data_IF_087017041295
#
_entry.id   IF_087017041295
#
_cell.length_a   1.000
_cell.length_b   1.000
_cell.length_c   1.000
_cell.angle_alpha   90.00
_cell.angle_beta   90.00
_cell.angle_gamma   90.00
#
_symmetry.space_group_name_H-M   'P 1'
#
loop_
_entity.id
_entity.type
_entity.pdbx_description
1 polymer ?
#
# COMPACT_ATOMS: atom_id res chain seq x y z
N UNK A 1 14.74 -5.04 -16.35
CA UNK A 1 14.45 -5.19 -14.93
C UNK A 1 14.94 -3.88 -14.46
N UNK A 2 13.74 -2.85 -14.55
CA UNK A 2 14.56 -1.53 -13.28
C UNK A 2 14.80 -2.01 -12.36
N UNK A 3 16.08 -1.25 -11.99
CA UNK A 3 16.66 -1.75 -10.64
C UNK A 3 16.91 0.19 -10.54
N UNK A 4 16.41 0.08 -8.61
CA UNK A 4 17.01 1.39 -8.47
C UNK A 4 18.18 1.51 -7.06
N UNK A 5 18.81 2.24 -7.22
CA UNK A 5 19.80 2.72 -6.11
C UNK A 5 19.67 2.80 -5.24
N UNK A 6 19.88 2.18 -3.77
CA UNK A 6 19.16 2.64 -2.66
C UNK A 6 20.34 3.09 -1.75
N UNK A 7 21.58 3.09 -1.75
CA UNK A 7 22.66 3.15 -0.82
C UNK A 7 22.25 4.50 -0.35
N UNK A 8 21.96 5.57 -0.36
CA UNK A 8 21.71 6.51 0.42
C UNK A 8 20.32 6.20 1.61
N UNK A 9 19.30 5.64 1.16
CA UNK A 9 17.88 5.47 2.27
C UNK A 9 18.46 5.13 3.78
N UNK A 10 19.47 4.37 3.75
CA UNK A 10 19.61 4.35 5.34
C UNK A 10 20.36 5.63 6.18
N UNK A 11 21.17 6.04 5.51
CA UNK A 11 21.58 7.51 5.79
C UNK A 11 20.45 8.68 6.18
N UNK A 12 19.84 8.59 4.90
CA UNK A 12 18.69 9.51 5.16
C UNK A 12 17.76 9.36 6.27
N UNK A 13 17.16 8.14 6.55
CA UNK A 13 16.40 7.78 7.70
C UNK A 13 17.12 8.16 9.29
N UNK A 14 18.57 7.82 9.17
CA UNK A 14 19.28 7.75 10.41
C UNK A 14 18.92 9.31 10.52
N UNK A 15 19.21 10.82 9.81
CA UNK A 15 19.16 12.30 9.74
C UNK A 15 17.78 12.25 10.00
N UNK A 16 16.66 11.99 9.49
CA UNK A 16 15.52 12.14 9.70
C UNK A 16 15.44 12.23 10.94
N UNK A 17 15.88 10.40 11.86
CA UNK A 17 15.48 10.24 13.16
C UNK A 17 15.84 11.18 13.82
N UNK A 18 16.97 11.48 13.56
CA UNK A 18 18.29 12.65 14.33
C UNK A 18 17.38 14.10 14.59
N UNK A 19 16.81 14.51 13.72
CA UNK A 19 16.41 15.77 13.46
C UNK A 19 15.52 16.53 14.19
N UNK A 20 15.35 18.00 14.75
CA UNK A 20 14.29 18.11 15.46
C UNK A 20 13.40 18.44 15.22
N UNK A 21 11.79 18.09 15.30
CA UNK A 21 10.56 17.92 14.50
C UNK A 21 10.57 16.32 13.56
N UNK A 22 11.35 15.16 13.78
CA UNK A 22 11.15 13.92 13.59
C UNK A 22 9.82 13.20 14.04
N UNK A 23 9.35 13.71 14.79
CA UNK A 23 8.06 13.10 15.59
C UNK A 23 6.88 13.70 15.12
N UNK A 24 7.08 14.84 14.64
CA UNK A 24 6.11 15.77 13.56
C UNK A 24 5.34 14.94 12.72
N UNK A 25 6.13 14.03 11.88
CA UNK A 25 6.00 13.52 10.60
C UNK A 25 5.28 12.93 10.87
N UNK A 26 3.86 12.68 10.02
CA UNK A 26 2.81 11.70 10.08
C UNK A 26 3.65 10.49 9.98
N UNK A 27 3.12 9.75 10.87
CA UNK A 27 3.38 7.59 10.99
C UNK A 27 4.64 7.66 11.37
N UNK A 28 5.58 8.99 11.68
CA UNK A 28 6.52 8.29 12.14
C UNK A 28 7.28 7.82 13.78
N UNK A 29 6.25 8.06 14.64
CA UNK A 29 5.67 6.98 15.99
C UNK A 29 5.70 6.07 15.55
N UNK A 30 5.20 5.34 14.72
CA UNK A 30 4.48 4.31 14.30
C UNK A 30 6.27 3.46 13.05
N UNK A 31 6.73 3.57 11.99
CA UNK A 31 7.96 3.00 12.11
C UNK A 31 9.42 4.10 12.79
N UNK A 32 9.38 4.75 13.16
CA UNK A 32 10.13 4.93 14.52
C UNK A 32 11.81 5.42 13.53
N UNK A 33 11.96 5.69 11.79
CA UNK A 33 12.85 5.60 11.18
C UNK A 33 13.27 4.77 10.66
N UNK A 34 13.23 3.56 11.11
CA UNK A 34 13.86 2.01 11.53
C UNK A 34 13.06 1.52 9.70
N UNK A 35 14.55 0.86 9.44
CA UNK A 35 14.25 -0.04 8.34
C UNK A 35 14.51 -1.52 8.75
N UNK A 36 13.73 -2.56 8.72
CA UNK A 36 14.12 -3.53 9.14
C UNK A 36 15.62 -4.49 7.91
N UNK A 37 16.35 -5.31 8.65
CA UNK A 37 17.35 -5.77 7.96
C UNK A 37 17.10 -5.95 6.07
N UNK A 38 18.09 -6.16 5.27
CA UNK A 38 17.77 -6.64 3.91
C UNK A 38 17.47 -7.87 4.20
N UNK A 39 16.67 -8.19 2.62
CA UNK A 39 16.97 -9.88 2.45
C UNK A 39 18.13 -10.22 1.73
N UNK A 40 18.79 -11.30 2.26
CA UNK A 40 19.77 -12.30 1.63
C UNK A 40 19.10 -12.52 0.12
N UNK A 41 20.19 -12.69 -1.37
CA UNK A 41 19.56 -13.14 -2.26
C UNK A 41 18.77 -14.42 -2.37
N UNK A 42 19.32 -15.04 -1.38
CA UNK A 42 18.78 -16.45 -1.62
C UNK A 42 17.46 -16.35 -0.62
N UNK A 43 17.17 -15.70 -0.06
CA UNK A 43 15.98 -15.64 0.99
C UNK A 43 15.14 -14.95 0.00
N UNK A 44 15.03 -13.94 -1.04
CA UNK A 44 14.47 -13.36 -1.90
C UNK A 44 13.85 -14.50 -2.72
N UNK A 45 14.82 -15.12 -3.31
CA UNK A 45 14.75 -16.00 -4.49
C UNK A 45 14.09 -17.31 -3.66
N UNK A 46 13.81 -17.90 -2.03
CA UNK A 46 13.28 -18.58 -1.58
C UNK A 46 11.46 -18.00 -1.92
N UNK A 47 11.44 -16.75 -1.30
CA UNK A 47 10.23 -15.99 -1.03
C UNK A 47 9.31 -15.86 -2.40
N UNK A 48 10.04 -15.29 -3.77
CA UNK A 48 9.33 -15.52 -5.35
C UNK A 48 9.52 -16.88 -5.51
N UNK A 49 9.66 -17.94 -5.47
CA UNK A 49 9.46 -19.25 -5.59
C UNK A 49 8.29 -19.69 -4.70
N UNK A 50 8.29 -19.40 -3.71
CA UNK A 50 6.86 -19.54 -2.94
C UNK A 50 5.63 -18.89 -2.86
N UNK A 51 5.90 -17.50 -4.01
CA UNK A 51 4.82 -16.60 -4.80
C UNK A 51 4.46 -17.43 -5.71
N UNK A 52 5.71 -17.86 -6.19
CA UNK A 52 5.19 -18.17 -7.88
C UNK A 52 5.33 -16.88 -8.91
N UNK A 53 5.94 -16.27 -8.45
CA UNK A 53 5.94 -14.73 -9.50
C UNK A 53 7.26 -14.20 -9.03
N UNK A 54 7.64 -13.28 -9.79
CA UNK A 54 9.63 -12.18 -9.53
C UNK A 54 8.86 -11.01 -9.11
N UNK A 55 8.98 -10.58 -7.86
CA UNK A 55 8.81 -9.05 -7.49
C UNK A 55 9.12 -7.75 -8.84
N UNK A 56 8.09 -7.19 -8.72
CA UNK A 56 8.83 -5.84 -9.78
C UNK A 56 10.65 -5.21 -9.27
N UNK A 57 10.67 -5.04 -10.47
CA UNK A 57 12.13 -4.76 -10.12
C UNK A 57 13.12 -3.71 -8.75
N UNK A 58 12.47 -2.80 -8.80
CA UNK A 58 12.81 -1.16 -7.97
C UNK A 58 12.11 -2.06 -6.34
N UNK A 59 11.54 -2.57 -5.96
CA UNK A 59 11.16 -3.38 -5.18
C UNK A 59 12.03 -4.52 -4.69
N UNK A 60 12.54 -5.24 -5.90
CA UNK A 60 13.29 -6.31 -5.72
C UNK A 60 14.82 -5.63 -5.14
N UNK A 61 14.86 -4.70 -5.63
CA UNK A 61 16.47 -4.29 -5.35
C UNK A 61 16.32 -3.44 -3.88
N UNK A 62 15.00 -2.35 -3.71
CA UNK A 62 14.96 -2.28 -2.11
C UNK A 62 14.75 -3.20 -1.17
N UNK A 63 14.29 -4.37 -1.32
CA UNK A 63 14.35 -5.17 -0.29
C UNK A 63 15.60 -5.87 0.02
N UNK A 64 16.42 -5.88 -1.49
CA UNK A 64 18.13 -6.48 -1.16
C UNK A 64 18.85 -5.78 -0.52
N UNK A 65 19.18 -3.97 -0.33
CA UNK A 65 19.59 -3.07 -0.46
C UNK A 65 19.33 -2.21 0.65
N UNK A 66 18.30 -1.78 0.49
CA UNK A 66 17.81 -1.32 1.57
C UNK A 66 17.09 -1.87 3.05
N UNK A 67 16.16 -2.49 2.62
CA UNK A 67 15.66 -3.05 4.15
C UNK A 67 13.76 -3.86 3.71
N UNK A 68 13.42 -4.94 4.11
CA UNK A 68 12.69 -5.54 4.23
C UNK A 68 11.25 -4.67 4.34
N UNK A 69 11.20 -4.02 4.95
CA UNK A 69 9.95 -3.30 5.36
C UNK A 69 10.33 -2.03 6.51
N UNK A 70 9.68 -1.66 7.42
CA UNK A 70 9.72 -0.80 8.67
C UNK A 70 9.42 1.16 8.20
N UNK A 71 10.69 2.06 8.10
CA UNK A 71 10.35 3.02 7.19
C UNK A 71 9.96 3.38 6.23
N UNK A 72 9.06 3.45 5.77
CA UNK A 72 8.00 4.06 4.53
C UNK A 72 6.94 5.35 5.12
N UNK A 73 6.19 5.39 4.00
CA UNK A 73 5.22 6.26 3.56
C UNK A 73 3.85 5.90 4.52
N UNK A 74 3.03 6.86 5.78
CA UNK A 74 2.77 7.18 6.44
C UNK A 74 3.01 5.58 7.38
N UNK A 75 1.90 4.92 7.84
CA UNK A 75 2.84 4.17 8.96
C UNK A 75 4.15 3.22 8.86
N UNK A 76 4.46 3.13 7.77
CA UNK A 76 5.49 2.28 7.55
C UNK A 76 5.59 0.97 6.34
N UNK A 77 6.66 0.87 5.76
CA UNK A 77 6.13 -0.43 5.21
C UNK A 77 5.63 -1.96 5.67
N UNK A 78 4.92 -2.68 5.48
CA UNK A 78 4.78 -3.70 5.99
C UNK A 78 6.31 -5.25 5.97
N UNK A 79 6.54 -5.40 7.16
CA UNK A 79 7.85 -6.01 6.80
C UNK A 79 7.72 -7.34 6.31
N UNK A 80 8.76 -7.82 5.84
CA UNK A 80 8.43 -9.35 5.06
C UNK A 80 9.31 -9.93 6.01
N UNK A 81 8.65 -11.25 6.90
CA UNK A 81 8.95 -11.80 7.60
C UNK A 81 8.56 -13.62 7.04
N UNK A 82 9.57 -14.48 7.73
CA UNK A 82 9.31 -15.95 7.08
C UNK A 82 8.53 -16.25 8.83
N UNK A 83 7.45 -16.22 8.80
CA UNK A 83 6.51 -17.21 9.55
C UNK A 83 5.77 -18.41 9.92
N UNK A 84 6.21 -19.81 10.35
CA UNK A 84 6.39 -20.96 10.14
C UNK A 84 6.38 -21.74 8.79
N UNK A 85 7.87 -21.26 8.59
CA UNK A 85 8.42 -21.70 7.28
C UNK A 85 8.04 -20.47 6.02
N UNK A 86 7.05 -20.01 6.25
CA UNK A 86 6.67 -18.98 5.09
C UNK A 86 6.46 -17.89 5.07
N UNK A 87 7.45 -17.36 3.99
CA UNK A 87 7.35 -15.62 3.43
C UNK A 87 5.95 -14.93 3.30
N UNK A 88 6.12 -14.34 4.29
CA UNK A 88 4.45 -13.13 4.16
C UNK A 88 5.12 -11.47 4.53
N UNK A 89 4.22 -10.93 4.17
CA UNK A 89 4.01 -9.13 5.01
C UNK A 89 3.58 -9.12 6.28
N UNK A 90 3.91 -8.41 7.09
CA UNK A 90 3.20 -8.17 8.01
C UNK A 90 2.81 -7.05 8.99
N UNK A 91 1.61 -7.22 8.67
CA UNK A 91 0.82 -5.21 9.25
C UNK A 91 -0.44 -5.42 9.55
N UNK A 92 -1.16 -4.47 10.18
CA UNK A 92 -2.36 -3.87 9.88
C UNK A 92 -2.89 -4.00 8.71
N UNK A 93 -3.74 -4.79 7.91
CA UNK A 93 -4.12 -4.74 6.67
C UNK A 93 -3.09 -5.86 5.17
N UNK A 94 -1.95 -6.55 5.96
CA UNK A 94 -1.27 -7.14 4.89
C UNK A 94 -1.80 -8.46 4.78
N UNK A 95 -2.83 -8.75 5.05
CA UNK A 95 -3.59 -9.85 4.77
C UNK A 95 -4.56 -9.80 3.73
N UNK A 96 -4.87 -8.32 3.57
CA UNK A 96 -5.67 -8.12 2.36
C UNK A 96 -4.67 -8.37 1.11
N UNK A 97 -3.22 -9.00 1.15
CA UNK A 97 -2.79 -9.70 -0.11
C UNK A 97 -2.77 -10.76 0.02
N UNK A 98 -3.75 -11.65 -1.15
CA UNK A 98 -3.64 -12.85 -1.06
C UNK A 98 -2.75 -13.58 -2.23
N UNK A 99 -1.45 -13.62 -1.34
CA UNK A 99 -0.47 -14.37 -2.18
C UNK A 99 -0.36 -15.25 -2.90
N UNK A 100 -2.00 -16.17 -3.04
CA UNK A 100 -2.29 -17.33 -4.22
C UNK A 100 -2.51 -16.50 -5.35
N UNK A 101 -2.99 -14.84 -5.48
CA UNK A 101 -3.31 -13.96 -6.50
C UNK A 101 -2.47 -13.49 -7.07
N UNK A 102 -1.17 -12.84 -6.49
CA UNK A 102 -0.01 -12.66 -7.08
C UNK A 102 0.35 -12.71 -8.70
N UNK A 103 0.46 -14.00 -9.06
CA UNK A 103 0.20 -14.29 -10.14
C UNK A 103 -0.57 -14.04 -11.47
N UNK A 104 -1.55 -13.87 -10.42
CA UNK A 104 -3.31 -13.18 -11.87
C UNK A 104 -2.88 -11.90 -12.13
N UNK A 105 -2.79 -11.64 -13.21
CA UNK A 105 -2.62 -10.17 -14.05
C UNK A 105 -3.86 -9.62 -12.78
N UNK A 106 -3.50 -8.00 -12.57
CA UNK A 106 -3.93 -7.24 -12.43
C UNK A 106 -4.58 -6.07 -13.63
N UNK A 107 -5.88 -6.29 -14.28
CA UNK A 107 -6.04 -6.13 -15.34
C UNK A 107 -6.05 -4.37 -15.87
N UNK A 108 -6.09 -3.62 -14.80
CA UNK A 108 -6.54 -1.83 -15.19
C UNK A 108 -5.32 -1.31 -15.17
N UNK A 109 -4.92 -0.21 -15.74
CA UNK A 109 -4.59 0.67 -16.28
C UNK A 109 -4.57 2.11 -16.24
N UNK A 110 -6.14 2.71 -15.76
CA UNK A 110 -6.45 3.68 -15.54
C UNK A 110 -7.39 3.47 -14.02
N UNK A 111 -7.71 4.09 -13.50
CA UNK A 111 -8.95 4.19 -12.18
C UNK A 111 -10.44 3.57 -12.54
N UNK A 112 -10.49 2.75 -11.31
CA UNK A 112 -12.02 2.06 -11.52
C UNK A 112 -12.57 2.31 -9.96
N UNK A 113 -13.30 2.55 -9.72
CA UNK A 113 -14.64 1.75 -8.79
C UNK A 113 -15.35 0.49 -9.00
N UNK A 114 -15.18 -0.16 -8.14
CA UNK A 114 -15.99 -1.28 -7.89
C UNK A 114 -17.26 -0.77 -7.50
N UNK A 115 -17.88 0.39 -6.78
CA UNK A 115 -18.75 0.41 -6.50
C UNK A 115 -20.12 1.68 -7.70
N UNK A 116 -19.03 1.61 -8.94
CA UNK A 116 -19.65 1.69 -10.01
C UNK A 116 -20.63 1.49 -10.92
N UNK A 117 -21.99 1.53 -10.77
CA UNK A 117 -23.04 0.86 -10.82
C UNK A 117 -23.90 0.32 -9.82
N UNK A 118 -23.63 0.59 -8.96
CA UNK A 118 -24.45 -0.18 -7.52
C UNK A 118 -25.19 0.88 -7.48
N UNK A 119 -26.58 0.30 -6.87
CA UNK A 119 -27.95 1.81 -6.60
C UNK A 119 -27.35 2.54 -5.19
N UNK A 120 -27.61 3.67 -5.43
CA UNK A 120 -27.63 4.36 -4.16
C UNK A 120 -28.42 3.52 -2.85
N UNK A 121 -27.79 3.88 -1.27
CA UNK A 121 -28.34 3.57 -0.02
C UNK A 121 -29.81 3.95 -0.61
N UNK A 122 -30.73 3.37 0.22
CA UNK A 122 -31.69 3.29 0.58
C UNK A 122 -32.22 4.71 1.65
N UNK A 123 -33.43 5.89 1.22
CA UNK A 123 -33.48 6.56 1.41
C UNK A 123 -34.70 6.65 2.61
N UNK A 124 -34.61 7.01 3.71
CA UNK A 124 -35.50 6.56 4.77
C UNK A 124 -37.06 7.19 4.51
N UNK A 125 -37.20 8.24 4.08
CA UNK A 125 -38.35 9.03 3.50
C UNK A 125 -39.12 8.18 2.50
N UNK A 126 -39.05 6.78 1.67
CA UNK A 126 -39.21 6.27 1.05
C UNK A 126 -39.77 4.53 1.84
N UNK A 127 -39.59 4.65 3.22
CA UNK A 127 -40.26 3.63 4.04
C UNK A 127 -41.38 3.84 4.82
N UNK A 128 -41.99 2.86 5.56
CA UNK A 128 -43.26 3.57 6.32
C UNK A 128 -42.84 2.85 7.69
N UNK A 129 -41.97 2.65 8.22
CA UNK A 129 -41.30 2.78 9.33
C UNK A 129 -39.83 2.22 9.17
N UNK A 130 -39.09 2.67 10.62
CA UNK A 130 -37.79 2.30 10.93
C UNK A 130 -37.48 0.65 11.01
N UNK A 131 -38.32 0.44 10.82
CA UNK A 131 -37.87 -1.42 11.02
C UNK A 131 -37.67 -1.95 9.85
N UNK A 132 -38.40 -1.42 8.46
CA UNK A 132 -38.42 -1.81 7.06
C UNK A 132 -36.94 -1.32 6.77
N UNK A 133 -36.62 0.30 6.75
CA UNK A 133 -35.56 1.31 6.58
C UNK A 133 -34.57 0.26 6.97
N UNK A 134 -34.11 0.09 8.39
CA UNK A 134 -32.98 -0.61 8.71
C UNK A 134 -32.50 -2.19 8.20
N UNK A 135 -33.88 -2.89 7.95
CA UNK A 135 -33.60 -4.11 6.76
C UNK A 135 -33.22 -3.73 6.26
N UNK A 136 -33.97 -2.75 5.13
CA UNK A 136 -33.35 -2.84 4.00
C UNK A 136 -31.99 -1.92 3.63
N UNK A 137 -31.62 -0.87 4.73
CA UNK A 137 -29.95 -0.33 5.06
C UNK A 137 -28.97 -1.85 5.37
N UNK A 138 -29.28 -2.80 5.57
CA UNK A 138 -28.62 -3.31 6.06
C UNK A 138 -28.12 -4.65 5.08
N UNK A 139 -29.49 -5.23 4.02
CA UNK A 139 -29.55 -5.63 2.92
C UNK A 139 -28.49 -4.81 1.91
N UNK A 140 -28.84 -3.35 1.99
CA UNK A 140 -27.77 -2.57 0.83
C UNK A 140 -26.41 -2.43 1.38
N UNK A 141 -26.03 -2.87 2.38
CA UNK A 141 -24.74 -2.76 2.95
C UNK A 141 -24.07 -3.81 2.98
N UNK A 142 -24.43 -5.22 3.19
CA UNK A 142 -24.17 -6.06 3.07
C UNK A 142 -24.05 -6.68 1.58
N UNK A 143 -24.79 -6.20 0.71
CA UNK A 143 -24.79 -6.46 -0.78
C UNK A 143 -23.98 -5.60 -1.39
N UNK A 144 -23.29 -3.91 -1.01
CA UNK A 144 -22.60 -3.85 -1.50
C UNK A 144 -21.03 -3.61 -1.34
N UNK A 145 -20.80 -4.69 0.16
CA UNK A 145 -19.83 -4.52 0.76
C UNK A 145 -19.18 -5.76 0.03
N UNK A 146 -20.29 -6.92 -0.51
CA UNK A 146 -19.52 -7.99 -0.85
C UNK A 146 -18.95 -7.79 -2.23
N UNK A 147 -19.72 -6.60 -3.28
CA UNK A 147 -19.15 -6.18 -4.57
C UNK A 147 -17.56 -4.69 -4.63
N UNK A 148 -17.75 -4.60 -3.56
CA UNK A 148 -16.95 -3.43 -3.15
C UNK A 148 -15.46 -4.08 -2.50
N UNK A 149 -15.60 -4.79 -1.87
CA UNK A 149 -14.40 -5.69 -0.85
C UNK A 149 -14.45 -7.36 -1.57
N UNK A 150 -14.94 -6.93 -2.76
CA UNK A 150 -14.30 -9.11 -3.86
C UNK A 150 -13.07 -8.54 -4.02
N UNK A 151 -12.55 -10.10 -3.59
CA UNK A 151 -11.43 -9.98 -3.62
C UNK A 151 -10.39 -10.33 -4.96
N UNK A 152 -11.68 -10.50 -6.02
CA UNK A 152 -11.24 -10.21 -7.30
C UNK A 152 -10.37 -9.12 -8.03
N UNK A 153 -11.23 -7.78 -7.13
CA UNK A 153 -10.98 -6.65 -7.14
C UNK A 153 -8.66 -6.14 -7.35
N UNK A 154 -8.87 -7.25 -6.09
CA UNK A 154 -7.21 -6.57 -5.90
C UNK A 154 -6.16 -7.95 -5.82
N UNK A 155 -6.73 -9.12 -7.26
CA UNK A 155 -5.52 -9.79 -7.52
C UNK A 155 -4.02 -9.36 -8.26
N UNK A 156 -3.22 -9.42 -8.08
CA UNK A 156 -1.67 -9.25 -8.56
C UNK A 156 -1.68 -7.70 -8.08
N UNK A 157 -2.02 -7.28 -6.94
CA UNK A 157 -1.68 -6.44 -5.83
C UNK A 157 -1.02 -6.73 -4.66
N UNK A 158 0.46 -6.29 -4.28
CA UNK A 158 0.99 -6.33 -3.06
C UNK A 158 0.23 -5.35 -2.15
N UNK A 159 -0.19 -5.32 -1.26
CA UNK A 159 -0.51 -4.17 -0.21
C UNK A 159 1.03 -3.53 0.38
N UNK A 160 1.19 -2.60 0.74
CA UNK A 160 2.55 -2.65 1.65
C UNK A 160 2.58 -1.54 2.37
N UNK A 161 1.26 -0.62 2.94
CA UNK A 161 1.07 0.01 3.61
C UNK A 161 -0.21 0.67 3.66
N UNK A 162 -0.57 0.43 5.27
CA UNK A 162 -1.62 2.01 5.43
C UNK A 162 -1.46 3.28 5.51
N UNK A 163 -2.29 3.70 4.99
CA UNK A 163 -2.21 5.14 5.04
C UNK A 163 -3.18 6.22 6.10
N UNK A 164 -3.78 5.02 6.75
CA UNK A 164 -5.01 5.60 7.80
C UNK A 164 -6.64 5.15 7.63
N UNK A 165 -7.70 5.38 8.38
CA UNK A 165 -9.30 5.31 8.13
C UNK A 165 -9.41 4.15 6.63
N UNK A 166 -8.83 2.72 6.63
CA UNK A 166 -8.63 1.95 5.97
C UNK A 166 -7.70 2.18 4.32
N UNK A 167 -7.72 2.97 4.41
CA UNK A 167 -7.05 3.42 3.02
C UNK A 167 -5.44 2.59 2.76
N UNK A 168 -5.25 2.08 1.83
CA UNK A 168 -4.18 1.29 1.38
C UNK A 168 -3.10 1.62 0.03
N UNK A 169 -2.08 1.50 0.39
CA UNK A 169 -1.27 1.64 -0.94
C UNK A 169 -0.44 0.51 -1.44
N UNK A 170 -0.70 -0.21 -2.42
CA UNK A 170 -0.52 -1.02 -2.93
C UNK A 170 0.54 -0.75 -4.18
N UNK A 171 1.82 -2.10 -4.36
CA UNK A 171 2.67 -2.03 -5.45
C UNK A 171 1.67 -3.09 -6.70
N UNK A 172 1.58 -2.67 -8.13
CA UNK A 172 1.01 -3.89 -8.99
C UNK A 172 2.47 -4.74 -9.46
N UNK A 173 1.79 -6.06 -9.11
CA UNK A 173 3.03 -7.42 -9.11
C UNK A 173 2.77 -7.76 -10.33
N UNK A 174 1.59 -8.34 -10.84
CA UNK A 174 1.28 -8.75 -12.32
C UNK A 174 0.43 -8.03 -12.86
N UNK A 175 0.71 -7.96 -14.16
CA UNK A 175 -0.48 -7.07 -14.74
C UNK A 175 0.33 -5.96 -15.81
N UNK A 176 -0.77 -5.09 -16.70
CA UNK A 176 0.07 -4.30 -17.45
C UNK A 176 1.11 -2.52 -16.90
N UNK A 177 0.21 -2.61 -15.46
CA UNK A 177 0.66 -1.82 -14.93
C UNK A 177 1.66 -2.15 -13.81
N UNK A 178 2.37 -3.42 -14.29
CA UNK A 178 3.42 -4.15 -13.28
C UNK A 178 4.51 -3.23 -12.69
N UNK A 179 4.45 -2.79 -11.71
CA UNK A 179 5.69 -1.93 -10.89
C UNK A 179 5.26 -0.42 -10.58
N UNK A 180 4.07 -0.24 -10.80
CA UNK A 180 3.58 0.79 -10.54
C UNK A 180 2.82 1.03 -8.91
N UNK A 181 2.80 2.17 -8.34
CA UNK A 181 1.98 2.37 -6.89
C UNK A 181 0.40 2.67 -7.28
N UNK A 182 -0.17 2.11 -7.04
CA UNK A 182 -2.02 2.41 -6.50
C UNK A 182 -2.41 2.84 -5.32
N UNK A 183 -2.73 3.83 -4.92
CA UNK A 183 -4.25 3.37 -3.76
C UNK A 183 -5.45 2.99 -3.80
N UNK A 184 -6.00 1.87 -2.93
CA UNK A 184 -6.80 1.55 -2.36
C UNK A 184 -7.72 2.28 -1.94
N UNK A 185 -8.82 2.85 -2.21
CA UNK A 185 -9.24 3.97 -1.41
C UNK A 185 -11.04 4.00 -1.44
N UNK A 186 -11.14 2.50 -2.00
CA UNK A 186 -12.48 1.96 -1.70
C UNK A 186 -13.35 2.51 -0.42
N UNK A 187 -12.56 2.29 0.83
CA UNK A 187 -12.60 2.75 2.24
C UNK A 187 -13.43 4.13 2.27
N UNK A 188 -13.21 4.52 1.12
CA UNK A 188 -14.07 6.07 1.20
C UNK A 188 -14.59 6.69 0.02
N UNK A 189 -15.15 5.25 -0.90
CA UNK A 189 -15.91 5.52 -2.09
C UNK A 189 -14.90 6.16 -2.88
N UNK A 190 -13.79 6.20 -3.03
CA UNK A 190 -12.56 6.36 -3.81
C UNK A 190 -12.41 6.29 -5.12
N UNK A 191 -12.76 4.31 -4.76
CA UNK A 191 -12.19 3.22 -5.22
C UNK A 191 -10.53 3.24 -5.85
N UNK A 192 -10.40 2.54 -6.99
CA UNK A 192 -8.67 1.88 -7.16
C UNK A 192 -8.36 2.54 -7.87
N UNK A 193 -7.21 3.67 -7.42
CA UNK A 193 -6.35 4.75 -8.57
C UNK A 193 -4.88 4.51 -9.18
N UNK A 194 -4.51 4.42 -10.19
CA UNK A 194 -2.93 5.08 -9.90
C UNK A 194 -2.25 6.27 -9.17
N UNK A 195 -1.28 6.01 -8.31
CA UNK A 195 -0.31 7.29 -7.91
C UNK A 195 0.64 7.58 -8.75
N UNK A 196 -0.18 9.26 -9.12
CA UNK A 196 1.05 9.22 -9.94
C UNK A 196 2.04 10.69 -9.40
N UNK A 197 3.38 11.20 -10.46
CA UNK A 197 4.11 12.68 -9.65
C UNK A 197 3.28 13.74 -9.78
N UNK A 198 3.82 14.77 -9.08
CA UNK A 198 3.49 16.13 -9.58
C UNK A 198 3.07 16.56 -11.05
N UNK A 199 3.87 15.93 -11.68
CA UNK A 199 3.47 16.25 -13.27
C UNK A 199 2.57 15.42 -14.03
N UNK A 200 1.99 14.15 -13.23
CA UNK A 200 1.29 12.88 -13.78
C UNK A 200 1.83 11.71 -14.30
N UNK A 201 3.12 11.94 -13.95
CA UNK A 201 3.76 10.60 -14.46
C UNK A 201 3.52 9.67 -13.14
N UNK A 202 3.14 8.40 -13.81
CA UNK A 202 2.69 7.24 -12.73
C UNK A 202 4.21 6.64 -12.31
N UNK A 203 3.51 6.53 -10.82
CA UNK A 203 4.68 6.47 -9.67
C UNK A 203 5.01 4.98 -9.94
N UNK A 204 6.36 4.72 -9.86
CA UNK A 204 7.51 3.34 -9.16
C UNK A 204 7.31 3.45 -8.17
N UNK A 205 7.66 2.09 -7.52
CA UNK A 205 8.18 1.83 -6.20
C UNK A 205 9.24 2.93 -5.51
N UNK A 206 10.18 2.83 -6.50
CA UNK A 206 11.67 3.96 -6.24
C UNK A 206 11.40 5.36 -5.96
N UNK A 207 10.38 6.38 -6.70
CA UNK A 207 10.05 7.81 -7.36
C UNK A 207 8.64 7.42 -5.87
N UNK A 208 7.75 6.62 -5.63
CA UNK A 208 7.06 6.55 -4.60
C UNK A 208 7.54 6.65 -2.91
N UNK A 209 8.88 5.82 -2.87
CA UNK A 209 9.76 5.79 -1.80
C UNK A 209 10.42 7.20 -1.35
N UNK A 210 11.15 7.46 -2.36
CA UNK A 210 11.61 8.49 -2.31
C UNK A 210 10.93 9.98 -2.30
N UNK A 211 10.19 9.94 -2.66
CA UNK A 211 8.72 11.13 -2.45
C UNK A 211 8.48 11.38 -1.05
N UNK A 212 8.34 10.42 -0.55
CA UNK A 212 8.22 9.97 0.75
C UNK A 212 8.78 11.08 1.67
N UNK A 213 10.35 10.40 1.32
CA UNK A 213 12.15 10.63 2.07
C UNK A 213 11.77 12.14 1.98
N UNK A 214 11.59 12.65 0.86
CA UNK A 214 11.88 14.55 -0.09
C UNK A 214 11.05 15.05 0.83
N UNK A 215 9.81 14.31 1.09
CA UNK A 215 8.53 15.23 1.90
C UNK A 215 8.50 15.41 3.04
N UNK A 216 9.45 14.19 4.02
CA UNK A 216 9.67 13.69 5.26
C UNK A 216 10.87 15.31 6.05
N UNK A 217 11.93 14.99 4.50
CA UNK A 217 12.97 16.25 4.81
C UNK A 217 12.47 17.33 4.93
N UNK A 218 11.49 17.91 3.96
CA UNK A 218 10.94 19.30 3.75
C UNK A 218 10.65 19.19 5.19
N UNK A 219 9.54 18.77 5.58
CA UNK A 219 8.58 18.92 7.03
C UNK A 219 9.46 19.24 7.91
N UNK A 220 10.77 18.34 8.28
CA UNK A 220 11.94 18.18 9.26
C UNK A 220 12.24 19.51 9.37
N UNK A 221 12.96 20.12 7.89
CA UNK A 221 13.66 21.29 7.95
C UNK A 221 12.45 22.90 7.84
N UNK A 222 11.30 22.50 8.34
CA UNK A 222 10.58 23.63 8.53
C UNK A 222 10.29 23.46 9.90
N UNK A 223 9.84 22.33 10.68
CA UNK A 223 9.76 22.25 11.81
C UNK A 223 11.14 22.91 12.74
N UNK A 224 12.58 22.91 11.83
CA UNK A 224 13.62 23.14 12.73
C UNK A 224 13.69 25.09 13.17
N UNK A 225 13.00 25.65 12.34
CA UNK A 225 12.90 27.05 12.26
C UNK A 225 11.82 27.87 13.73
N UNK A 226 11.10 27.24 14.21
CA UNK A 226 10.57 27.15 15.59
C UNK A 226 10.91 27.28 16.65
#
# INVERSE_FOLDING_TARGET
>A
MTSADWSDVRERLARLAAAPGAREVFGAASHSWRLEPPLRAGELAEAEAQLGVELPGEYRSFLLEAGRGGAGPAYGLFPMRRLDGLWQWEGDGADLTDCGTLGRPFAHVEPFNPADGLPGPPVEDDYSSEEEFNAAEDAYWEQHDAVVFAPEHSVGLLYLCHVGCALREALVVTGPARGRMWADDTAADGGFQPLDDHDGTPLGFARWYRRWLEQAEGQVAQSGWH
#
